data_IF_469032434200
#
_entry.id   IF_469032434200
#
_cell.length_a   1.000
_cell.length_b   1.000
_cell.length_c   1.000
_cell.angle_alpha   90.00
_cell.angle_beta   90.00
_cell.angle_gamma   90.00
#
_symmetry.space_group_name_H-M   'P 1'
#
loop_
_entity.id
_entity.type
_entity.pdbx_description
1 polymer ?
#
# COMPACT_ATOMS: atom_id res chain seq x y z
N UNK A 1 -13.29 -10.07 -7.76
CA UNK A 1 -12.02 -8.75 -6.82
C UNK A 1 -10.69 -9.15 -7.00
N UNK A 2 -10.05 -8.14 -7.15
CA UNK A 2 -8.76 -8.06 -7.17
C UNK A 2 -8.22 -6.73 -6.18
N UNK A 3 -6.94 -7.08 -5.39
CA UNK A 3 -6.56 -6.26 -4.50
C UNK A 3 -4.90 -5.84 -5.15
N UNK A 4 -5.17 -4.16 -4.98
CA UNK A 4 -3.33 -3.76 -5.80
C UNK A 4 -2.90 -2.71 -4.09
N UNK A 5 -1.91 -2.32 -4.17
CA UNK A 5 -1.08 -1.31 -3.57
C UNK A 5 -1.25 -0.57 -4.89
N UNK A 6 -1.30 1.00 -4.50
CA UNK A 6 -1.05 2.40 -5.34
C UNK A 6 0.33 2.90 -4.60
N UNK A 7 1.54 3.17 -4.81
CA UNK A 7 2.13 3.73 -4.63
C UNK A 7 2.86 5.03 -5.15
N UNK A 8 2.87 5.94 -4.46
CA UNK A 8 3.57 7.17 -5.70
C UNK A 8 4.73 7.33 -5.00
N UNK A 9 5.84 7.45 -5.45
CA UNK A 9 7.02 7.76 -4.92
C UNK A 9 7.55 9.41 -4.92
N UNK A 10 7.89 9.96 -3.53
CA UNK A 10 8.23 11.30 -3.27
C UNK A 10 7.14 12.15 -4.58
N UNK A 11 5.76 12.00 -4.52
CA UNK A 11 4.79 12.20 -5.52
C UNK A 11 5.34 12.68 -7.15
N UNK A 12 6.05 11.69 -7.50
CA UNK A 12 6.32 11.91 -8.79
C UNK A 12 6.05 11.05 -9.75
N UNK A 13 6.21 9.24 -9.42
CA UNK A 13 5.94 8.13 -10.23
C UNK A 13 5.22 7.31 -9.11
N UNK A 14 3.87 7.18 -9.90
CA UNK A 14 2.75 6.34 -9.43
C UNK A 14 3.13 4.88 -9.56
N UNK A 15 2.75 3.80 -9.51
CA UNK A 15 3.23 2.26 -8.70
C UNK A 15 2.01 1.81 -8.48
N UNK A 16 1.99 0.58 -9.78
CA UNK A 16 0.90 -0.23 -9.06
C UNK A 16 1.51 -1.43 -8.76
N UNK A 17 0.92 -1.84 -7.26
CA UNK A 17 1.44 -3.82 -7.28
C UNK A 17 0.30 -4.35 -7.04
N UNK A 18 0.16 -5.35 -7.78
CA UNK A 18 -0.58 -6.53 -7.57
C UNK A 18 -0.80 -7.02 -9.07
N UNK A 19 -1.82 -7.67 -9.88
CA UNK A 19 -3.18 -7.73 -9.12
C UNK A 19 -2.74 -8.89 -7.79
N UNK A 20 -3.42 -8.34 -6.56
CA UNK A 20 -3.56 -9.77 -5.64
C UNK A 20 -4.86 -10.37 -4.93
N UNK A 21 -5.45 -11.54 -4.57
CA UNK A 21 -5.90 -12.97 -4.81
C UNK A 21 -6.70 -11.89 -3.57
N UNK A 22 -5.98 -11.86 -2.52
CA UNK A 22 -6.17 -11.40 -0.94
C UNK A 22 -5.97 -10.28 -0.20
N UNK A 23 -6.37 -9.56 0.24
CA UNK A 23 -6.64 -8.21 1.10
C UNK A 23 -5.32 -8.03 1.86
N UNK A 24 -4.71 -9.67 2.50
CA UNK A 24 -3.76 -9.29 3.21
C UNK A 24 -2.50 -9.75 2.36
N UNK A 25 -2.39 -9.69 1.33
CA UNK A 25 -0.95 -10.08 0.72
C UNK A 25 -0.93 -8.27 -0.17
N UNK A 26 -2.21 -7.75 -0.24
CA UNK A 26 -1.75 -6.05 -0.48
C UNK A 26 -1.33 -5.65 0.56
N UNK A 27 -1.70 -5.96 1.89
CA UNK A 27 -1.48 -5.19 3.06
C UNK A 27 0.24 -5.37 3.66
N UNK A 28 0.27 -6.95 3.40
CA UNK A 28 1.89 -7.20 3.69
C UNK A 28 2.77 -6.45 2.73
N UNK A 29 2.56 -6.17 1.51
CA UNK A 29 3.08 -5.28 0.35
C UNK A 29 3.50 -4.18 0.78
N UNK A 30 2.18 -3.20 0.89
CA UNK A 30 1.89 -2.13 1.40
C UNK A 30 2.68 -1.72 3.02
N UNK A 31 3.38 -2.61 3.88
CA UNK A 31 3.71 -2.62 4.96
C UNK A 31 5.37 -3.03 4.24
N UNK A 32 6.00 -3.60 3.31
CA UNK A 32 7.09 -3.73 2.68
C UNK A 32 7.32 -2.16 2.29
N UNK A 33 6.70 -1.77 1.98
CA UNK A 33 6.83 -0.34 0.61
C UNK A 33 6.73 0.51 2.40
N UNK A 34 6.58 0.88 3.26
CA UNK A 34 6.42 1.71 3.86
C UNK A 34 7.92 1.29 4.52
N UNK A 35 8.80 0.03 4.87
CA UNK A 35 9.84 -0.13 5.54
C UNK A 35 10.88 0.28 4.24
N UNK A 36 11.11 0.23 3.41
CA UNK A 36 11.95 0.61 2.25
C UNK A 36 11.80 1.89 1.60
N UNK A 37 10.92 2.90 2.55
CA UNK A 37 10.56 3.97 2.14
C UNK A 37 11.69 5.10 2.74
N UNK A 38 12.47 5.91 2.55
CA UNK A 38 13.34 6.95 3.07
C UNK A 38 12.78 7.48 3.54
N UNK A 39 13.07 7.96 4.89
CA UNK A 39 12.87 8.90 6.02
C UNK A 39 12.54 10.23 5.51
N UNK A 40 13.24 11.16 4.56
CA UNK A 40 13.75 12.18 4.19
C UNK A 40 12.08 12.81 3.69
N UNK A 41 11.80 11.86 2.59
CA UNK A 41 10.25 12.12 2.39
C UNK A 41 9.70 11.08 2.05
N UNK A 42 8.05 11.10 3.13
CA UNK A 42 7.15 10.22 3.01
C UNK A 42 6.42 9.55 1.92
N UNK A 43 6.50 9.01 0.82
CA UNK A 43 6.09 8.26 -0.62
C UNK A 43 4.73 7.79 0.19
N UNK A 44 3.32 8.11 -0.55
CA UNK A 44 2.01 7.76 -0.76
C UNK A 44 2.06 6.28 -0.98
N UNK A 45 1.23 5.59 0.05
CA UNK A 45 0.74 4.08 -0.27
C UNK A 45 -0.77 4.25 0.33
N UNK A 46 -1.18 3.66 -0.60
CA UNK A 46 -2.85 3.59 -0.91
C UNK A 46 -3.30 2.11 -1.38
N UNK A 47 -4.13 1.47 -0.22
CA UNK A 47 -5.27 0.48 -0.68
C UNK A 47 -5.99 0.77 -2.24
N UNK A 48 -5.85 -0.19 -2.53
CA UNK A 48 -6.66 -0.12 -3.71
C UNK A 48 -7.40 -1.32 -4.46
N UNK A 49 -8.23 -1.45 -5.01
CA UNK A 49 -9.79 -2.45 -5.52
C UNK A 49 -10.20 -2.15 -6.16
N UNK A 50 -9.96 -3.33 -7.63
CA UNK A 50 -11.12 -3.07 -8.49
C UNK A 50 -12.06 -4.84 -8.41
N UNK A 51 -13.36 -3.93 -8.50
CA UNK A 51 -14.76 -4.95 -7.94
C UNK A 51 -14.55 -5.74 -9.64
N UNK A 52 -15.62 -6.50 -9.65
CA UNK A 52 -16.49 -7.50 -10.76
C UNK A 52 -17.30 -6.67 -11.97
N UNK A 53 -17.41 -5.35 -11.94
CA UNK A 53 -18.24 -4.82 -12.56
C UNK A 53 -16.84 -3.73 -13.40
N UNK A 54 -15.51 -3.59 -12.38
CA UNK A 54 -14.10 -3.17 -13.44
C UNK A 54 -13.63 -1.76 -12.76
N UNK A 55 -14.67 -1.53 -11.63
CA UNK A 55 -14.82 0.11 -10.83
C UNK A 55 -13.72 0.05 -9.78
N UNK A 56 -12.94 0.59 -9.76
CA UNK A 56 -11.69 1.13 -8.71
C UNK A 56 -12.06 1.86 -7.89
N UNK A 57 -11.90 1.25 -6.82
CA UNK A 57 -11.93 1.43 -5.39
C UNK A 57 -10.21 1.77 -4.77
N UNK A 58 -10.47 3.17 -4.13
CA UNK A 58 -8.87 3.46 -3.42
C UNK A 58 -9.37 3.98 -1.81
N UNK A 59 -8.79 3.72 -1.05
CA UNK A 59 -9.10 4.00 -0.02
C UNK A 59 -7.71 4.62 0.93
N UNK A 60 -7.83 4.67 2.21
CA UNK A 60 -6.25 5.04 3.37
C UNK A 60 -5.99 3.94 4.20
N UNK A 61 -5.15 4.10 4.52
CA UNK A 61 -4.24 3.39 5.79
C UNK A 61 -4.64 4.31 6.79
N UNK A 62 -4.23 3.53 7.68
CA UNK A 62 -4.44 4.65 8.97
C UNK A 62 -3.05 4.74 9.43
N UNK A 63 -2.62 5.43 10.35
CA UNK A 63 -1.25 5.63 10.88
C UNK A 63 -1.42 4.18 11.68
N UNK A 64 -2.07 3.71 12.42
CA UNK A 64 -1.94 2.66 13.65
C UNK A 64 -1.48 1.60 12.47
N UNK A 65 -1.72 1.31 11.32
CA UNK A 65 -1.66 0.46 10.72
C UNK A 65 -0.16 0.10 9.89
N UNK A 66 0.91 1.42 9.81
CA UNK A 66 1.73 1.51 9.57
C UNK A 66 2.97 1.45 10.80
N UNK A 67 2.22 2.07 12.42
CA UNK A 67 2.63 1.81 13.64
C UNK A 67 3.20 0.46 13.75
N UNK A 68 2.31 -0.33 13.75
CA UNK A 68 2.13 -2.26 14.03
C UNK A 68 3.62 -2.25 13.46
N UNK A 69 4.19 -2.29 12.63
CA UNK A 69 4.92 -2.79 11.48
C UNK A 69 6.61 -2.25 11.92
N UNK A 70 6.41 -1.19 12.61
CA UNK A 70 7.47 -0.75 13.11
C UNK A 70 7.94 -1.47 14.90
N UNK A 71 6.97 -1.78 15.68
CA UNK A 71 7.06 -2.98 16.63
C UNK A 71 8.23 -4.07 16.55
N UNK A 72 8.23 -4.68 15.73
CA UNK A 72 9.17 -6.22 15.01
C UNK A 72 10.54 -5.90 14.82
N UNK A 73 10.98 -4.70 14.76
CA UNK A 73 12.42 -4.77 15.18
C UNK A 73 13.18 -5.24 16.25
N UNK A 74 14.02 -5.97 16.20
CA UNK A 74 14.85 -6.31 17.03
C UNK A 74 16.03 -5.24 18.38
#
# INVERSE_FOLDING_TARGET
>A
MKFYVLFIYQDVEPTLYGPYDDPDQRDAKALILRQDDPDDLPSGIYPAEIDEAGDLHIGTYSGAFFDSAEEVQP
#
